data_IF_631207709841
#
_entry.id   IF_631207709841
#
_cell.length_a   1.000
_cell.length_b   1.000
_cell.length_c   1.000
_cell.angle_alpha   90.00
_cell.angle_beta   90.00
_cell.angle_gamma   90.00
#
_symmetry.space_group_name_H-M   'P 1'
#
loop_
_entity.id
_entity.type
_entity.pdbx_description
1 polymer ?
#
# COMPACT_ATOMS: atom_id res chain seq x y z
N UNK A 1 -22.75 -15.53 9.90
CA UNK A 1 -21.79 -14.71 8.90
C UNK A 1 -21.37 -13.58 9.74
N UNK A 2 -20.24 -12.88 9.98
CA UNK A 2 -19.80 -12.06 10.56
C UNK A 2 -19.74 -10.78 9.24
N UNK A 3 -20.74 -10.22 9.32
CA UNK A 3 -20.91 -9.22 8.54
C UNK A 3 -19.54 -7.95 8.86
N UNK A 4 -18.98 -7.91 7.23
CA UNK A 4 -18.08 -6.91 6.58
C UNK A 4 -18.39 -5.37 7.17
N UNK A 5 -17.77 -4.52 7.87
CA UNK A 5 -18.34 -3.53 8.05
C UNK A 5 -17.96 -2.32 6.86
N UNK A 6 -18.84 -1.49 7.26
CA UNK A 6 -18.16 -0.22 5.88
C UNK A 6 -16.74 0.14 5.86
N UNK A 7 -16.35 0.38 6.95
CA UNK A 7 -15.10 0.96 7.05
C UNK A 7 -14.12 -0.34 7.04
N UNK A 8 -14.19 -1.64 6.97
CA UNK A 8 -13.73 -2.65 6.57
C UNK A 8 -13.50 -2.67 5.26
N UNK A 9 -14.86 -2.75 4.34
CA UNK A 9 -14.79 -2.96 2.79
C UNK A 9 -13.86 -1.34 2.55
N UNK A 10 -14.20 -0.27 2.86
CA UNK A 10 -13.26 0.94 2.49
C UNK A 10 -12.06 0.43 2.94
N UNK A 11 -11.13 -0.24 3.52
CA UNK A 11 -9.80 -0.36 4.20
C UNK A 11 -9.26 -1.52 3.17
N UNK A 12 -10.34 -2.33 2.41
CA UNK A 12 -9.94 -3.52 1.07
C UNK A 12 -9.89 -2.54 0.50
N UNK A 13 -10.85 -1.91 0.01
CA UNK A 13 -10.52 -1.21 -1.37
C UNK A 13 -9.07 -0.17 -1.65
N UNK A 14 -9.01 0.78 -0.51
CA UNK A 14 -8.01 1.43 -0.50
C UNK A 14 -6.88 0.89 -0.14
N UNK A 15 -6.45 -0.59 0.27
CA UNK A 15 -5.51 -1.44 0.13
C UNK A 15 -5.30 -2.14 -1.66
N UNK A 16 -6.32 -2.49 -2.05
CA UNK A 16 -6.28 -3.00 -3.44
C UNK A 16 -6.09 -1.57 -4.32
N UNK A 17 -6.46 -0.63 -4.17
CA UNK A 17 -6.23 0.39 -5.62
C UNK A 17 -4.35 0.80 -4.85
N UNK A 18 -3.98 0.86 -4.01
CA UNK A 18 -2.89 0.82 -3.67
C UNK A 18 -1.50 -0.57 -4.03
N UNK A 19 -2.05 -1.02 -3.72
CA UNK A 19 -1.47 -2.21 -4.59
C UNK A 19 -1.20 -2.64 -6.10
N UNK A 20 -2.45 -1.64 -6.46
CA UNK A 20 -2.77 -1.54 -8.28
C UNK A 20 -1.83 -0.37 -8.45
N UNK A 21 -1.55 0.48 -7.80
CA UNK A 21 -1.00 1.56 -7.74
C UNK A 21 0.26 1.72 -8.19
N UNK A 22 1.30 0.90 -6.64
CA UNK A 22 2.74 0.76 -6.73
C UNK A 22 3.04 -0.11 -7.68
N UNK A 23 2.48 -1.88 -7.73
CA UNK A 23 2.50 -2.58 -9.02
C UNK A 23 2.81 -1.89 -10.10
N UNK A 24 2.08 -0.93 -10.34
CA UNK A 24 1.65 -0.59 -11.64
C UNK A 24 2.57 0.39 -12.17
N UNK A 25 2.79 1.29 -11.32
CA UNK A 25 3.82 2.50 -11.53
C UNK A 25 5.80 2.11 -11.25
N UNK A 26 6.17 0.80 -10.49
CA UNK A 26 7.16 0.40 -10.19
C UNK A 26 6.94 -0.68 -11.87
N UNK A 27 6.24 -1.18 -11.93
CA UNK A 27 6.26 -1.84 -13.88
C UNK A 27 6.49 -1.10 -15.06
N UNK A 28 5.68 -0.08 -14.85
CA UNK A 28 5.30 0.56 -16.08
C UNK A 28 5.64 2.13 -15.95
N UNK A 29 6.42 2.44 -14.79
CA UNK A 29 6.84 4.15 -15.16
C UNK A 29 8.55 3.77 -14.50
N UNK A 30 8.38 3.10 -13.53
CA UNK A 30 9.97 3.35 -12.77
C UNK A 30 10.75 2.65 -13.72
N UNK A 31 10.57 1.30 -14.02
CA UNK A 31 11.05 0.56 -14.53
C UNK A 31 12.06 0.99 -15.86
N UNK A 32 11.06 1.50 -16.97
CA UNK A 32 11.24 2.67 -18.19
C UNK A 32 12.62 3.81 -17.52
N UNK A 33 12.05 4.39 -16.98
CA UNK A 33 12.45 5.65 -16.51
C UNK A 33 13.99 5.42 -15.92
N UNK A 34 14.25 4.49 -15.01
CA UNK A 34 15.79 4.41 -14.83
C UNK A 34 15.52 5.30 -13.89
N UNK A 35 17.01 5.23 -13.33
CA UNK A 35 18.13 6.44 -12.53
C UNK A 35 17.33 6.23 -11.08
N UNK A 36 17.16 7.53 -10.68
CA UNK A 36 16.35 7.49 -9.40
C UNK A 36 15.31 6.40 -8.95
N UNK A 37 14.52 6.36 -10.31
CA UNK A 37 13.34 5.50 -10.05
C UNK A 37 13.44 4.05 -9.88
N UNK A 38 14.87 3.93 -10.08
CA UNK A 38 15.48 1.87 -9.87
C UNK A 38 16.04 2.12 -9.03
N UNK A 39 16.64 2.79 -7.72
CA UNK A 39 17.65 2.83 -6.74
C UNK A 39 17.24 1.81 -6.15
N UNK A 40 17.95 0.32 -5.30
CA UNK A 40 17.35 -0.24 -5.04
C UNK A 40 16.44 -0.43 -3.79
N UNK A 41 16.65 0.67 -3.14
CA UNK A 41 15.92 0.59 -1.79
C UNK A 41 14.40 1.32 -2.03
N UNK A 42 14.70 2.26 -2.41
CA UNK A 42 13.14 2.61 -3.41
C UNK A 42 12.23 1.60 -4.24
N UNK A 43 13.25 0.88 -4.99
CA UNK A 43 12.48 -0.03 -6.07
C UNK A 43 11.32 -1.24 -5.00
N UNK A 44 12.35 -1.57 -4.53
CA UNK A 44 12.21 -2.80 -3.46
C UNK A 44 10.85 -2.17 -2.39
N UNK A 45 11.03 -1.10 -1.80
CA UNK A 45 9.79 -0.32 -0.67
C UNK A 45 8.55 -0.52 -1.87
N UNK A 46 8.59 -0.05 -3.16
CA UNK A 46 7.37 -0.20 -4.00
C UNK A 46 6.74 -1.77 -3.95
N UNK A 47 7.48 -2.47 -3.86
CA UNK A 47 7.58 -4.28 -4.18
C UNK A 47 6.78 -4.25 -3.07
N UNK A 48 7.44 -4.16 -1.89
CA UNK A 48 7.40 -4.27 -0.60
C UNK A 48 5.49 -4.06 0.28
N UNK A 49 5.54 -2.63 -0.39
CA UNK A 49 4.32 -2.04 -0.18
C UNK A 49 3.20 -2.35 -1.12
N UNK A 50 3.42 -3.22 -2.39
CA UNK A 50 2.10 -3.48 -3.79
C UNK A 50 1.84 -5.21 -3.08
N UNK A 51 2.86 -5.74 -2.30
CA UNK A 51 2.30 -7.02 -1.42
C UNK A 51 1.95 -7.25 -0.23
N UNK A 52 2.47 -5.84 0.78
CA UNK A 52 1.69 -5.72 2.27
C UNK A 52 -0.02 -5.27 1.93
N UNK A 53 0.03 -4.36 1.15
CA UNK A 53 -1.11 -4.25 0.92
C UNK A 53 -2.31 -5.33 0.37
N UNK A 54 -2.08 -6.01 -0.32
CA UNK A 54 -2.86 -7.19 -1.08
C UNK A 54 -2.61 -8.16 0.03
N UNK A 55 -2.28 -8.37 0.94
CA UNK A 55 -2.07 -9.45 2.01
C UNK A 55 -3.19 -8.94 3.07
N UNK A 56 -2.90 -7.48 3.89
CA UNK A 56 -3.41 -6.96 3.95
C UNK A 56 -5.06 -6.66 3.35
N UNK A 57 -5.46 -6.69 2.41
CA UNK A 57 -6.93 -6.73 1.85
C UNK A 57 -7.38 -8.31 1.74
N UNK A 58 -6.95 -9.19 1.82
CA UNK A 58 -6.75 -10.57 1.49
C UNK A 58 -7.09 -11.23 3.54
N UNK A 59 -6.78 -11.12 4.19
CA UNK A 59 -7.16 -10.96 5.22
C UNK A 59 -8.39 -10.63 5.95
N UNK A 60 -8.75 -9.19 5.47
CA UNK A 60 -9.54 -8.59 5.63
C UNK A 60 -10.80 -9.18 5.10
N UNK A 61 -10.21 -9.84 4.06
CA UNK A 61 -11.69 -10.48 3.41
C UNK A 61 -11.93 -11.80 3.76
N UNK A 62 -10.97 -12.65 4.43
CA UNK A 62 -11.17 -13.63 5.28
C UNK A 62 -11.74 -13.29 6.37
N UNK A 63 -11.89 -12.25 7.02
CA UNK A 63 -12.45 -12.00 8.19
C UNK A 63 -11.32 -12.61 9.20
N UNK A 64 -10.20 -12.17 9.05
CA UNK A 64 -9.53 -13.21 9.95
C UNK A 64 -8.43 -11.78 11.10
N UNK A 65 -8.95 -12.27 12.54
CA UNK A 65 -8.61 -10.95 13.32
C UNK A 65 -6.82 -10.19 12.75
N UNK A 66 -5.97 -11.21 12.46
CA UNK A 66 -4.72 -11.28 12.55
C UNK A 66 -4.50 -10.29 11.20
N UNK A 67 -5.42 -9.72 10.59
CA UNK A 67 -5.80 -8.28 9.92
C UNK A 67 -5.15 -7.16 10.64
N UNK A 68 -5.07 -6.71 11.84
CA UNK A 68 -4.50 -5.81 12.76
C UNK A 68 -3.20 -5.87 12.48
N UNK A 69 -2.49 -6.93 12.53
CA UNK A 69 -0.85 -7.00 12.22
C UNK A 69 -0.86 -6.58 10.84
N UNK A 70 -1.32 -6.91 10.00
CA UNK A 70 -0.82 -6.65 8.80
C UNK A 70 -0.98 -5.28 8.32
N UNK A 71 -2.45 -5.15 8.51
CA UNK A 71 -2.68 -3.24 8.79
C UNK A 71 -1.72 -2.25 9.29
N UNK A 72 -0.98 -2.87 10.53
CA UNK A 72 -0.31 -2.12 11.24
C UNK A 72 1.21 -2.06 10.45
N UNK A 73 1.59 -3.14 9.92
CA UNK A 73 2.71 -3.11 9.17
C UNK A 73 2.79 -2.33 7.68
N UNK A 74 1.27 -2.63 6.89
CA UNK A 74 1.21 -1.68 6.12
C UNK A 74 0.62 -0.37 6.25
N UNK A 75 0.24 0.18 6.91
CA UNK A 75 0.57 1.44 7.68
C UNK A 75 1.95 2.18 7.59
N UNK A 76 2.73 1.46 8.07
CA UNK A 76 4.36 1.74 8.00
C UNK A 76 5.16 1.82 6.70
N UNK A 77 4.62 0.85 5.84
CA UNK A 77 5.24 0.65 4.77
C UNK A 77 4.52 1.95 4.08
N UNK A 78 3.26 1.90 3.74
CA UNK A 78 3.11 2.96 3.25
C UNK A 78 3.35 4.09 3.37
N UNK A 79 3.45 4.59 4.77
CA UNK A 79 4.16 5.71 4.85
C UNK A 79 5.70 5.50 4.12
N UNK A 80 6.34 5.10 4.41
CA UNK A 80 7.53 5.16 3.77
C UNK A 80 7.95 4.99 2.57
N UNK A 81 6.66 4.00 1.38
CA UNK A 81 6.99 4.53 0.43
C UNK A 81 6.33 5.75 -0.09
N UNK A 82 5.11 6.25 0.12
CA UNK A 82 5.21 7.36 0.19
C UNK A 82 5.75 8.77 0.22
N UNK A 83 7.03 8.24 0.90
CA UNK A 83 8.00 9.32 1.28
C UNK A 83 9.08 8.86 0.46
N UNK A 84 8.94 8.24 0.21
CA UNK A 84 10.40 7.43 -1.01
C UNK A 84 9.80 8.12 -2.67
N UNK A 85 8.45 7.73 -2.92
CA UNK A 85 8.15 8.31 -3.88
C UNK A 85 7.98 9.80 -3.77
N UNK A 86 7.72 10.82 -3.17
CA UNK A 86 7.98 11.86 -3.20
C UNK A 86 9.11 12.74 -3.20
N UNK A 87 10.38 11.77 -2.26
CA UNK A 87 11.73 12.46 -3.00
C UNK A 87 12.38 11.72 -4.18
N UNK A 88 11.77 11.07 -4.80
CA UNK A 88 11.82 10.80 -6.26
C UNK A 88 11.57 11.73 -7.07
N UNK A 89 10.07 12.14 -7.03
CA UNK A 89 9.20 12.90 -8.20
C UNK A 89 8.62 12.29 -8.93
N UNK A 90 7.99 13.25 -9.42
CA UNK A 90 6.64 12.44 -10.46
C UNK A 90 5.95 11.19 -10.09
N UNK A 91 6.05 11.12 -9.08
CA UNK A 91 4.78 9.90 -8.09
C UNK A 91 4.01 10.22 -7.71
N UNK A 92 3.27 10.79 -7.68
CA UNK A 92 2.26 11.92 -6.79
C UNK A 92 0.88 10.89 -6.65
N UNK A 93 0.64 10.04 -7.43
CA UNK A 93 -0.70 9.43 -7.68
C UNK A 93 -0.04 8.22 -6.84
N UNK A 94 1.10 7.66 -6.84
CA UNK A 94 1.75 7.18 -5.76
C UNK A 94 1.47 7.29 -4.07
N UNK A 95 2.02 8.54 -4.24
CA UNK A 95 2.22 9.44 -2.82
C UNK A 95 0.54 9.68 -2.26
N UNK A 96 0.13 9.90 -3.19
CA UNK A 96 -1.88 9.91 -2.59
C UNK A 96 -2.39 8.65 -1.96
N UNK A 97 -2.24 7.68 -2.57
CA UNK A 97 -2.64 6.38 -2.69
C UNK A 97 -2.33 5.67 -1.58
N UNK A 98 -0.80 6.37 -1.00
CA UNK A 98 -0.16 5.41 -0.05
C UNK A 98 -0.55 5.86 0.75
N UNK A 99 -1.07 7.52 1.25
CA UNK A 99 -1.19 8.12 2.36
C UNK A 99 -2.64 7.69 2.65
N UNK A 100 -3.69 7.53 1.99
CA UNK A 100 -5.36 7.12 2.42
C UNK A 100 -5.08 5.96 2.43
N UNK A 101 -4.18 4.62 1.72
CA UNK A 101 -3.90 3.56 2.25
C UNK A 101 -3.48 3.48 3.30
N UNK A 102 -2.52 4.35 3.93
CA UNK A 102 -2.11 3.91 5.64
C UNK A 102 -2.94 4.45 6.72
N UNK A 103 -3.70 5.49 6.03
CA UNK A 103 -4.85 5.99 7.28
C UNK A 103 -5.77 5.09 7.45
N UNK A 104 -6.41 4.58 6.25
CA UNK A 104 -7.76 3.57 6.59
C UNK A 104 -6.80 2.36 7.40
N UNK A 105 -5.72 2.02 6.91
CA UNK A 105 -4.73 0.86 7.69
C UNK A 105 -5.01 1.02 9.39
N UNK A 106 -4.20 2.30 9.46
CA UNK A 106 -4.16 2.47 11.17
C UNK A 106 -5.73 2.66 11.89
N UNK A 107 -6.44 3.07 11.23
CA UNK A 107 -7.75 2.46 11.92
C UNK A 107 -8.11 0.74 11.62
N UNK A 108 -7.77 0.42 11.14
CA UNK A 108 -8.34 -1.38 11.32
C UNK A 108 -7.31 -1.82 12.34
N UNK A 109 -5.93 -1.21 12.17
CA UNK A 109 -4.92 -1.72 13.52
C UNK A 109 -4.93 -1.56 14.63
N UNK A 110 -6.17 -0.86 15.03
CA UNK A 110 -6.62 -0.53 16.40
C UNK A 110 -7.39 -1.32 17.07
#
# INVERSE_FOLDING_TARGET
MHQMSPAMQGCIDECLRCYQACLGMASNRCLPAGGSHVQPEHFRLMLACAEICRTSAHLMLLGLPEHKHTCRACAEVCEACAASCEAVGDMQDCVTQCRRCAETCRTMAA
#
